data_IF_012825296631
#
_entry.id   IF_012825296631
#
_cell.length_a   1.000
_cell.length_b   1.000
_cell.length_c   1.000
_cell.angle_alpha   90.00
_cell.angle_beta   90.00
_cell.angle_gamma   90.00
#
_symmetry.space_group_name_H-M   'P 1'
#
loop_
_entity.id
_entity.type
_entity.pdbx_description
1 polymer ?
#
# COMPACT_ATOMS: atom_id res chain seq x y z
N UNK A 1 -3.51 -36.25 -9.87
CA UNK A 1 -2.95 -35.67 -10.81
C UNK A 1 -3.29 -34.66 -12.09
N UNK A 2 -4.17 -33.86 -11.81
CA UNK A 2 -6.05 -33.40 -12.19
C UNK A 2 -5.38 -31.53 -12.67
N UNK A 3 -4.76 -31.10 -11.43
CA UNK A 3 -4.95 -29.83 -11.17
C UNK A 3 -4.50 -28.78 -12.31
N UNK A 4 -3.26 -29.45 -13.07
CA UNK A 4 -2.32 -28.52 -14.15
C UNK A 4 -2.96 -27.98 -15.15
N UNK A 5 -4.17 -28.91 -16.33
CA UNK A 5 -4.25 -28.57 -17.30
C UNK A 5 -5.68 -27.33 -17.03
N UNK A 6 -6.40 -27.54 -16.05
CA UNK A 6 -7.49 -26.75 -15.73
C UNK A 6 -7.02 -25.06 -15.36
N UNK A 7 -5.99 -24.92 -14.72
CA UNK A 7 -5.11 -23.68 -14.01
C UNK A 7 -4.74 -22.74 -15.55
N UNK A 8 -4.33 -23.96 -16.78
CA UNK A 8 -4.21 -22.88 -17.88
C UNK A 8 -5.20 -22.24 -18.89
N UNK A 9 -6.22 -23.32 -18.80
CA UNK A 9 -7.36 -22.99 -19.04
C UNK A 9 -8.39 -21.77 -19.69
N UNK A 10 -8.40 -21.63 -17.96
CA UNK A 10 -9.54 -20.24 -17.27
C UNK A 10 -8.73 -19.08 -18.00
N UNK A 11 -7.35 -18.88 -17.32
CA UNK A 11 -6.80 -17.80 -18.22
C UNK A 11 -6.98 -17.28 -19.78
N UNK A 12 -6.36 -18.24 -20.23
CA UNK A 12 -6.86 -18.75 -21.98
C UNK A 12 -7.78 -18.27 -22.43
N UNK A 13 -9.12 -19.05 -21.59
CA UNK A 13 -10.23 -18.41 -21.94
C UNK A 13 -10.94 -17.44 -21.93
N UNK A 14 -10.25 -16.53 -20.66
CA UNK A 14 -10.73 -15.00 -20.08
C UNK A 14 -10.00 -14.38 -21.30
N UNK A 15 -9.02 -14.66 -21.50
CA UNK A 15 -8.05 -13.84 -22.85
C UNK A 15 -8.55 -13.70 -24.27
N UNK A 16 -9.25 -14.97 -24.61
CA UNK A 16 -9.61 -14.85 -25.69
C UNK A 16 -11.71 -14.43 -25.59
N UNK A 17 -11.81 -14.27 -24.69
CA UNK A 17 -13.20 -13.86 -24.78
C UNK A 17 -13.28 -12.40 -24.69
N UNK A 18 -12.16 -11.83 -23.86
CA UNK A 18 -11.85 -10.24 -24.15
C UNK A 18 -11.24 -9.77 -25.56
N UNK A 19 -10.68 -10.67 -25.93
CA UNK A 19 -9.97 -10.30 -27.36
C UNK A 19 -11.39 -10.62 -28.46
N UNK A 20 -12.33 -11.69 -28.28
CA UNK A 20 -13.30 -11.84 -29.79
C UNK A 20 -14.35 -10.53 -28.93
N UNK A 21 -14.26 -10.53 -27.68
CA UNK A 21 -15.36 -8.94 -27.01
C UNK A 21 -14.99 -7.78 -27.47
N UNK A 22 -13.89 -7.61 -27.59
CA UNK A 22 -13.38 -6.15 -28.05
C UNK A 22 -12.80 -6.37 -29.56
N UNK A 23 -12.61 -7.40 -30.58
CA UNK A 23 -12.99 -7.27 -31.76
C UNK A 23 -14.44 -6.96 -32.43
N UNK A 24 -15.27 -7.50 -31.41
CA UNK A 24 -16.31 -7.74 -32.08
C UNK A 24 -16.88 -6.47 -32.15
N UNK A 25 -16.49 -5.08 -30.82
CA UNK A 25 -17.02 -3.53 -31.05
C UNK A 25 -16.30 -3.09 -31.79
N UNK A 26 -15.15 -3.47 -32.38
CA UNK A 26 -14.24 -2.78 -33.19
C UNK A 26 -15.02 -3.14 -34.32
N UNK A 27 -15.08 -3.84 -34.67
CA UNK A 27 -16.06 -4.44 -36.19
C UNK A 27 -16.82 -4.10 -36.33
N UNK A 28 -18.07 -3.87 -35.36
CA UNK A 28 -19.43 -3.15 -35.43
C UNK A 28 -19.59 -1.93 -35.32
N UNK A 29 -18.82 -1.09 -35.54
CA UNK A 29 -18.20 0.04 -35.41
C UNK A 29 -18.94 1.37 -34.57
N UNK A 30 -19.44 0.53 -33.24
CA UNK A 30 -19.55 0.78 -31.99
C UNK A 30 -18.77 1.31 -31.06
N UNK A 31 -17.43 1.40 -31.13
CA UNK A 31 -16.00 1.59 -30.69
C UNK A 31 -16.31 2.86 -29.27
N UNK A 32 -17.51 3.64 -29.75
CA UNK A 32 -17.25 4.42 -28.80
C UNK A 32 -18.13 4.58 -27.52
N UNK A 33 -18.60 3.27 -27.55
CA UNK A 33 -19.22 2.66 -26.75
C UNK A 33 -18.20 2.48 -25.65
N UNK A 34 -17.10 1.71 -26.00
CA UNK A 34 -16.03 1.49 -25.59
C UNK A 34 -15.69 2.71 -24.78
N UNK A 35 -15.99 3.46 -23.39
CA UNK A 35 -15.40 4.88 -23.13
C UNK A 35 -14.76 4.79 -22.15
N UNK A 36 -13.50 4.59 -21.55
CA UNK A 36 -13.30 4.46 -20.32
C UNK A 36 -13.34 6.01 -19.62
N UNK A 37 -12.93 7.01 -20.21
CA UNK A 37 -13.67 8.36 -19.69
C UNK A 37 -14.92 8.25 -19.11
N UNK A 38 -15.74 7.99 -19.66
CA UNK A 38 -17.06 7.98 -19.21
C UNK A 38 -17.16 7.44 -17.89
N UNK A 39 -16.56 6.15 -18.16
CA UNK A 39 -16.42 5.37 -16.46
C UNK A 39 -15.78 5.96 -15.41
N UNK A 40 -14.36 6.68 -15.63
CA UNK A 40 -13.82 7.43 -14.98
C UNK A 40 -14.67 8.36 -14.16
N UNK A 41 -15.47 9.24 -15.24
CA UNK A 41 -16.58 10.15 -15.08
C UNK A 41 -17.74 10.12 -14.12
N UNK A 42 -18.03 8.75 -14.76
CA UNK A 42 -19.58 8.16 -13.87
C UNK A 42 -19.05 7.49 -12.68
N UNK A 43 -18.13 7.25 -12.17
CA UNK A 43 -17.48 6.47 -10.46
C UNK A 43 -17.04 7.34 -9.68
N UNK A 44 -18.10 7.25 -8.41
CA UNK A 44 -17.99 8.52 -7.65
C UNK A 44 -16.58 8.57 -6.81
N UNK A 45 -15.43 9.63 -6.71
CA UNK A 45 -13.92 10.12 -6.57
C UNK A 45 -14.00 9.09 -4.83
N UNK A 46 -15.16 9.07 -4.32
CA UNK A 46 -15.06 8.24 -2.67
C UNK A 46 -14.84 6.87 -2.68
N UNK A 47 -15.66 6.06 -3.91
CA UNK A 47 -15.35 4.78 -4.38
C UNK A 47 -14.09 4.22 -4.29
N UNK A 48 -12.99 5.58 -5.08
CA UNK A 48 -11.53 5.01 -5.13
C UNK A 48 -10.85 5.53 -4.45
N UNK A 49 -11.06 6.61 -3.80
CA UNK A 49 -10.43 6.75 -2.20
C UNK A 49 -10.69 5.68 -0.89
N UNK A 50 -12.37 4.90 -0.67
CA UNK A 50 -11.89 4.22 0.30
C UNK A 50 -11.75 2.99 -0.44
N UNK A 51 -11.68 2.28 -1.52
CA UNK A 51 -11.38 1.29 -1.70
C UNK A 51 -9.35 1.20 -1.94
N UNK A 52 -8.86 2.37 -2.11
CA UNK A 52 -7.79 2.34 -1.39
C UNK A 52 -6.94 2.63 0.16
N UNK A 53 -7.66 2.97 0.33
CA UNK A 53 -7.58 2.84 2.33
C UNK A 53 -7.81 1.31 2.56
N UNK A 54 -9.05 0.55 2.05
CA UNK A 54 -8.78 -0.81 2.43
C UNK A 54 -8.12 -1.44 1.83
N UNK A 55 -7.59 -1.16 0.59
CA UNK A 55 -6.43 -2.04 -0.23
C UNK A 55 -5.03 -2.15 0.45
N UNK A 56 -4.95 -0.79 1.21
CA UNK A 56 -3.85 -0.66 2.00
C UNK A 56 -3.43 -1.29 3.04
N UNK A 57 -4.53 -0.89 4.05
CA UNK A 57 -4.63 -2.29 5.01
C UNK A 57 -4.69 -3.33 4.80
N UNK A 58 -5.40 -3.50 4.31
CA UNK A 58 -5.71 -5.43 3.26
C UNK A 58 -4.40 -6.03 3.52
N UNK A 59 -3.58 -5.63 2.16
CA UNK A 59 -2.70 -6.29 2.00
C UNK A 59 -1.43 -5.75 2.66
N UNK A 60 -1.29 -4.67 3.58
CA UNK A 60 -0.38 -4.90 4.86
C UNK A 60 -0.66 -5.41 5.71
N UNK A 61 -1.88 -6.09 6.34
CA UNK A 61 -2.22 -6.79 7.41
C UNK A 61 -2.09 -8.65 6.70
N UNK A 62 -2.48 -8.62 5.09
CA UNK A 62 -1.46 -10.08 4.34
C UNK A 62 0.14 -10.47 4.51
N UNK A 63 0.19 -8.95 4.61
CA UNK A 63 1.89 -9.14 4.73
C UNK A 63 2.60 -9.55 5.68
N UNK A 64 2.03 -9.13 6.79
CA UNK A 64 2.68 -9.06 8.67
C UNK A 64 2.06 -9.96 8.60
N UNK A 65 0.78 -10.93 8.25
CA UNK A 65 0.63 -12.36 8.61
C UNK A 65 1.09 -13.47 8.20
N UNK A 66 1.68 -13.13 6.85
CA UNK A 66 1.94 -14.06 5.86
C UNK A 66 4.08 -14.03 6.40
N UNK A 67 4.34 -13.25 6.69
CA UNK A 67 5.82 -13.19 7.20
C UNK A 67 5.86 -13.67 8.67
N UNK A 68 4.61 -13.74 9.22
CA UNK A 68 4.67 -14.35 11.12
C UNK A 68 4.45 -15.54 10.93
N UNK A 69 3.53 -16.29 9.67
CA UNK A 69 3.87 -17.77 9.40
C UNK A 69 4.75 -18.26 9.25
N UNK A 70 5.81 -17.71 8.10
CA UNK A 70 6.78 -18.57 7.48
C UNK A 70 8.10 -18.22 8.46
N UNK A 71 8.36 -17.62 9.51
CA UNK A 71 9.09 -17.39 10.62
C UNK A 71 8.79 -18.18 11.88
N UNK A 72 7.46 -18.38 12.36
CA UNK A 72 6.64 -19.28 13.11
C UNK A 72 6.73 -21.06 12.71
N UNK A 73 6.70 -20.76 11.86
CA UNK A 73 6.73 -22.49 11.73
C UNK A 73 8.23 -23.08 11.58
N UNK A 74 9.14 -22.11 11.32
CA UNK A 74 10.45 -22.37 11.06
C UNK A 74 10.71 -22.38 12.72
N UNK A 75 10.57 -21.60 13.19
CA UNK A 75 10.92 -21.33 14.52
C UNK A 75 11.01 -22.30 15.75
N UNK A 76 9.55 -22.81 15.38
CA UNK A 76 8.74 -24.18 16.35
C UNK A 76 9.65 -25.38 15.75
N UNK A 77 9.88 -25.56 14.20
CA UNK A 77 10.54 -26.60 13.88
C UNK A 77 12.20 -26.93 14.25
N UNK A 78 12.50 -25.59 14.32
CA UNK A 78 13.97 -25.46 14.61
C UNK A 78 14.12 -25.85 16.15
N UNK A 79 13.06 -25.51 17.01
CA UNK A 79 13.21 -25.32 18.50
C UNK A 79 12.70 -26.83 19.44
N UNK A 80 12.41 -28.03 18.29
CA UNK A 80 12.64 -29.35 18.89
C UNK A 80 13.86 -29.76 18.79
N UNK A 81 14.88 -29.52 17.95
CA UNK A 81 16.32 -30.38 18.75
C UNK A 81 17.10 -29.18 19.29
N UNK A 82 16.56 -27.31 19.22
CA UNK A 82 17.60 -26.61 19.81
C UNK A 82 16.67 -25.87 20.33
N UNK A 83 16.17 -25.78 21.69
CA UNK A 83 15.47 -25.35 22.46
C UNK A 83 15.59 -24.00 23.37
N UNK A 84 16.62 -24.13 23.07
CA UNK A 84 17.55 -22.71 23.20
C UNK A 84 17.16 -21.30 22.08
N UNK A 85 16.71 -21.70 21.25
CA UNK A 85 16.21 -21.06 20.20
C UNK A 85 14.84 -20.27 20.83
N UNK A 86 13.82 -21.11 20.93
CA UNK A 86 12.66 -20.52 21.43
C UNK A 86 12.82 -19.65 22.57
N UNK A 87 13.28 -19.29 23.06
CA UNK A 87 13.53 -18.93 24.82
C UNK A 87 14.49 -17.44 24.14
N UNK A 88 15.55 -17.67 23.54
CA UNK A 88 15.88 -16.60 22.90
C UNK A 88 15.24 -16.04 21.85
N UNK A 89 14.60 -16.32 20.81
CA UNK A 89 13.25 -15.94 19.78
C UNK A 89 11.82 -15.81 20.31
N UNK A 90 11.23 -15.65 21.36
CA UNK A 90 10.13 -15.57 21.93
C UNK A 90 9.64 -15.03 23.27
N UNK A 91 10.55 -15.09 24.69
CA UNK A 91 10.72 -15.13 25.81
C UNK A 91 12.22 -14.91 26.18
N UNK A 92 13.07 -13.49 25.91
CA UNK A 92 14.39 -13.23 27.51
C UNK A 92 14.15 -11.98 27.28
N UNK A 93 14.45 -11.79 29.27
CA UNK A 93 14.08 -10.38 29.77
C UNK A 93 15.74 -10.10 29.37
N UNK A 94 16.34 -9.42 28.35
CA UNK A 94 17.81 -8.98 28.08
C UNK A 94 17.20 -7.55 27.01
N UNK A 95 17.70 -6.61 27.27
CA UNK A 95 16.96 -4.92 27.04
C UNK A 95 17.61 -4.72 25.79
N UNK A 96 18.35 -5.03 24.98
CA UNK A 96 18.82 -4.80 23.53
C UNK A 96 18.85 -6.37 22.45
N UNK A 97 18.14 -6.17 21.29
CA UNK A 97 18.13 -6.41 20.60
C UNK A 97 16.69 -7.06 20.00
N UNK A 98 15.76 -6.72 19.86
CA UNK A 98 14.74 -6.88 18.53
C UNK A 98 14.37 -8.77 17.89
N UNK A 99 13.55 -8.92 18.09
CA UNK A 99 12.76 -10.48 17.36
C UNK A 99 12.77 -10.13 16.20
N UNK A 100 12.64 -11.76 15.28
CA UNK A 100 12.40 -11.11 13.97
C UNK A 100 10.74 -10.71 13.41
N UNK A 101 9.86 -11.82 14.59
CA UNK A 101 8.50 -11.26 14.78
C UNK A 101 7.89 -10.16 14.62
N UNK A 102 9.18 -9.15 15.34
CA UNK A 102 8.04 -7.58 15.34
C UNK A 102 8.81 -6.68 13.97
N UNK A 103 9.45 -6.92 13.17
CA UNK A 103 9.55 -6.72 12.04
C UNK A 103 8.46 -6.59 11.61
N UNK A 104 8.69 -7.77 11.23
CA UNK A 104 6.93 -8.20 10.18
C UNK A 104 6.03 -7.57 10.50
N UNK A 105 6.09 -7.47 11.51
CA UNK A 105 4.17 -6.45 12.56
C UNK A 105 4.33 -5.10 11.82
N UNK A 106 5.67 -4.44 11.68
CA UNK A 106 5.94 -3.31 11.66
C UNK A 106 5.89 -2.63 10.34
N UNK A 107 5.78 -3.76 9.43
CA UNK A 107 4.83 -3.33 8.15
C UNK A 107 3.80 -3.13 8.15
N UNK A 108 2.84 -3.80 9.08
CA UNK A 108 1.46 -3.86 9.01
C UNK A 108 1.20 -2.54 9.86
N UNK A 109 1.84 -1.94 10.94
CA UNK A 109 2.03 -0.79 11.74
C UNK A 109 1.74 0.12 10.70
N UNK A 110 2.90 0.47 9.48
CA UNK A 110 2.85 1.50 8.58
C UNK A 110 1.45 1.47 8.10
N UNK A 111 1.21 0.09 7.00
CA UNK A 111 -0.33 0.15 6.45
C UNK A 111 -1.67 0.77 7.60
N UNK A 112 -1.54 0.02 8.84
CA UNK A 112 -2.27 1.18 9.65
C UNK A 112 -2.31 2.93 9.58
N UNK A 113 -0.81 3.12 9.75
CA UNK A 113 -0.97 4.80 9.76
C UNK A 113 -1.68 5.34 8.39
N UNK A 114 -0.40 4.71 7.39
CA UNK A 114 -0.75 5.39 6.28
C UNK A 114 -2.45 5.10 6.20
N UNK A 115 -3.57 3.99 6.89
CA UNK A 115 -4.59 4.17 6.24
C UNK A 115 -5.42 5.03 6.67
N UNK A 116 -4.92 5.59 8.17
CA UNK A 116 -5.36 6.68 8.94
C UNK A 116 -5.22 8.00 8.60
N UNK A 117 -4.06 8.26 7.99
CA UNK A 117 -3.57 9.48 7.42
C UNK A 117 -4.33 9.54 6.26
N UNK A 118 -4.48 8.99 5.50
CA UNK A 118 -5.58 8.83 3.60
C UNK A 118 -6.65 9.13 4.25
N UNK A 119 -7.85 8.94 5.45
CA UNK A 119 -8.87 9.06 6.13
C UNK A 119 -8.98 10.28 6.79
N UNK A 120 -8.07 11.15 7.52
CA UNK A 120 -7.65 12.33 7.40
C UNK A 120 -8.03 13.25 6.27
N UNK A 121 -7.74 12.85 5.11
CA UNK A 121 -7.66 13.39 3.72
C UNK A 121 -9.16 13.87 3.18
N UNK A 122 -10.21 12.27 3.60
CA UNK A 122 -11.34 12.83 2.87
C UNK A 122 -12.31 13.57 3.44
N UNK A 123 -12.54 14.81 2.60
CA UNK A 123 -13.01 16.19 2.99
C UNK A 123 -14.83 15.70 3.12
N UNK A 124 -15.48 15.95 4.23
CA UNK A 124 -16.95 15.95 3.69
C UNK A 124 -17.26 16.84 2.62
N UNK A 125 -17.75 16.72 1.33
CA UNK A 125 -18.01 17.64 0.64
C UNK A 125 -19.88 17.22 0.65
N UNK A 126 -20.86 18.41 1.27
CA UNK A 126 -21.97 17.82 1.74
C UNK A 126 -22.96 18.10 0.49
N UNK A 127 -22.63 18.07 -1.30
CA UNK A 127 -23.32 19.00 -2.07
C UNK A 127 -23.02 17.64 -3.63
N UNK A 128 -24.52 17.03 -3.94
CA UNK A 128 -23.87 16.30 -4.90
C UNK A 128 -23.22 16.86 -6.16
N UNK A 129 -23.49 18.19 -6.26
CA UNK A 129 -22.92 18.85 -7.12
C UNK A 129 -21.75 19.49 -7.24
N UNK A 130 -21.07 19.21 -6.09
CA UNK A 130 -19.66 19.99 -6.02
C UNK A 130 -18.49 18.68 -6.11
N UNK A 131 -19.11 17.46 -5.96
CA UNK A 131 -18.50 16.13 -6.10
C UNK A 131 -17.45 15.73 -6.99
N UNK A 132 -18.18 16.25 -8.29
CA UNK A 132 -17.81 15.67 -9.69
C UNK A 132 -16.92 16.70 -10.35
N UNK A 133 -15.86 17.59 -9.03
CA UNK A 133 -15.26 18.86 -9.65
C UNK A 133 -13.50 17.88 -9.85
N UNK A 134 -12.79 18.44 -10.92
CA UNK A 134 -11.72 17.94 -11.09
C UNK A 134 -10.30 17.84 -10.03
N UNK A 135 -10.64 18.95 -8.98
CA UNK A 135 -9.99 18.72 -7.79
C UNK A 135 -10.36 17.12 -7.02
N UNK A 136 -11.69 17.15 -6.92
CA UNK A 136 -12.28 16.08 -6.55
C UNK A 136 -11.79 14.43 -7.14
N UNK A 137 -11.81 14.62 -8.09
CA UNK A 137 -11.04 13.00 -9.16
C UNK A 137 -9.94 12.92 -8.93
N UNK A 138 -8.97 14.21 -8.90
CA UNK A 138 -7.31 13.97 -8.84
C UNK A 138 -7.05 13.23 -7.47
N UNK A 139 -8.06 13.83 -6.40
CA UNK A 139 -7.54 13.60 -5.14
C UNK A 139 -8.11 12.11 -4.70
N UNK A 140 -9.45 11.32 -5.28
CA UNK A 140 -9.83 10.55 -5.52
C UNK A 140 -8.55 9.13 -6.26
N UNK A 141 -7.80 9.92 -7.41
CA UNK A 141 -7.18 8.67 -8.00
C UNK A 141 -5.95 9.11 -7.32
N UNK A 142 -5.12 9.72 -6.51
CA UNK A 142 -4.11 10.06 -5.79
C UNK A 142 -4.27 8.87 -4.87
N UNK A 143 -5.34 9.21 -3.65
CA UNK A 143 -5.58 8.25 -2.62
C UNK A 143 -5.60 6.71 -3.30
N UNK A 144 -6.55 6.25 -4.15
CA UNK A 144 -6.20 4.93 -4.83
C UNK A 144 -4.55 4.35 -4.88
N UNK A 145 -4.26 5.12 -5.75
CA UNK A 145 -2.95 4.76 -6.29
C UNK A 145 -1.86 4.85 -4.95
N UNK A 146 -1.80 5.92 -4.28
CA UNK A 146 -1.68 6.20 -2.77
C UNK A 146 -1.29 4.84 -1.88
N UNK A 147 -2.45 4.31 -1.78
CA UNK A 147 -3.00 3.05 -1.12
C UNK A 147 -2.45 2.06 -1.75
N UNK A 148 -2.64 1.44 -3.20
CA UNK A 148 -2.19 0.58 -3.67
C UNK A 148 -0.26 0.15 -3.93
N UNK A 149 0.16 1.31 -3.49
CA UNK A 149 1.73 1.55 -4.01
C UNK A 149 2.18 1.05 -2.51
N UNK A 150 1.42 1.60 -1.62
CA UNK A 150 1.91 1.44 -0.15
C UNK A 150 1.55 -0.01 0.54
N UNK A 151 0.56 -0.61 0.01
CA UNK A 151 0.12 -2.00 0.64
C UNK A 151 0.70 -2.89 0.05
N UNK A 152 0.92 -2.32 -1.31
CA UNK A 152 1.87 -3.83 -1.79
C UNK A 152 3.14 -3.39 -1.78
N UNK A 153 4.09 -2.55 -1.52
CA UNK A 153 5.42 -2.24 -0.99
C UNK A 153 5.36 -3.20 0.58
N UNK A 154 4.44 -2.72 1.12
CA UNK A 154 4.41 -3.50 2.44
C UNK A 154 4.04 -5.18 2.88
N UNK A 155 3.33 -5.51 1.77
CA UNK A 155 3.14 -7.39 1.62
C UNK A 155 4.42 -7.70 1.27
N UNK A 156 5.31 -7.28 0.81
CA UNK A 156 5.97 -7.89 -0.21
C UNK A 156 7.15 -7.65 0.54
N UNK A 157 7.59 -6.64 1.49
CA UNK A 157 8.49 -6.51 2.31
C UNK A 157 8.15 -7.07 3.54
N UNK A 158 6.80 -7.44 4.08
CA UNK A 158 6.10 -8.74 5.19
C UNK A 158 6.96 -9.79 5.09
N UNK A 159 6.79 -10.30 3.35
CA UNK A 159 7.36 -11.81 2.99
C UNK A 159 8.59 -12.15 2.78
N UNK A 160 9.28 -10.32 2.46
CA UNK A 160 10.81 -10.89 2.21
C UNK A 160 11.40 -10.83 4.03
N UNK A 161 11.04 -10.15 5.04
CA UNK A 161 11.22 -10.22 6.01
C UNK A 161 11.02 -11.77 6.68
N UNK A 162 9.83 -11.96 6.43
CA UNK A 162 9.71 -13.88 6.96
C UNK A 162 10.46 -14.48 6.34
N UNK A 163 10.70 -14.11 5.17
CA UNK A 163 11.53 -15.67 4.74
C UNK A 163 13.37 -15.45 5.37
N UNK A 164 13.50 -14.57 5.37
CA UNK A 164 15.64 -13.68 5.91
C UNK A 164 14.90 -14.29 7.42
N UNK A 165 13.75 -14.06 8.08
CA UNK A 165 13.72 -14.58 9.36
C UNK A 165 13.47 -15.91 10.05
N UNK A 166 13.21 -16.26 8.54
CA UNK A 166 13.14 -18.13 8.32
C UNK A 166 14.57 -18.61 8.71
N UNK A 167 15.20 -17.78 7.59
CA UNK A 167 16.77 -18.50 7.67
C UNK A 167 17.57 -18.17 8.68
N UNK A 168 17.51 -16.98 9.30
CA UNK A 168 17.73 -16.95 10.91
C UNK A 168 17.56 -17.53 11.92
N UNK A 169 16.52 -18.20 11.76
CA UNK A 169 15.79 -19.32 13.04
C UNK A 169 16.96 -20.17 12.92
N UNK A 170 16.87 -20.70 11.25
CA UNK A 170 17.48 -22.10 10.90
C UNK A 170 19.31 -21.98 11.35
N UNK A 171 19.73 -20.40 11.27
CA UNK A 171 21.37 -20.03 11.20
C UNK A 171 21.19 -20.40 12.88
N UNK A 172 20.61 -19.78 13.70
CA UNK A 172 20.85 -19.90 14.91
C UNK A 172 20.72 -21.49 15.53
N UNK A 173 20.21 -22.18 15.30
CA UNK A 173 19.81 -23.57 15.30
C UNK A 173 21.29 -24.35 15.16
N UNK A 174 21.62 -24.20 13.98
CA UNK A 174 23.20 -24.63 13.71
C UNK A 174 23.95 -24.00 14.67
N UNK A 175 24.29 -23.03 14.42
CA UNK A 175 25.94 -21.66 15.34
C UNK A 175 25.10 -20.80 15.29
N UNK A 176 24.94 -19.92 16.87
CA UNK A 176 24.50 -19.10 17.33
C UNK A 176 25.24 -17.56 17.46
N UNK A 177 26.70 -17.89 16.35
CA UNK A 177 27.49 -17.23 16.09
C UNK A 177 27.35 -16.45 14.38
N UNK A 178 25.75 -17.15 13.93
CA UNK A 178 25.46 -16.47 12.37
C UNK A 178 24.18 -15.75 12.76
N UNK A 179 23.38 -15.15 14.11
CA UNK A 179 22.34 -14.37 14.01
C UNK A 179 22.80 -13.20 13.57
N UNK A 180 23.58 -12.61 14.19
CA UNK A 180 23.85 -11.14 13.75
C UNK A 180 24.02 -11.14 12.62
N UNK A 181 25.16 -12.09 12.19
CA UNK A 181 25.02 -11.23 9.97
C UNK A 181 23.88 -11.36 9.24
N UNK A 182 22.68 -12.65 9.84
CA UNK A 182 21.71 -12.73 9.36
C UNK A 182 20.63 -11.53 9.56
N UNK A 183 20.90 -11.06 10.86
CA UNK A 183 20.08 -9.71 11.09
C UNK A 183 20.01 -8.44 10.54
N UNK A 184 21.10 -8.22 10.26
CA UNK A 184 21.69 -7.11 8.90
C UNK A 184 20.68 -7.03 7.78
N UNK A 185 20.41 -8.57 7.28
CA UNK A 185 19.76 -8.47 5.99
C UNK A 185 18.17 -7.96 6.13
N UNK A 186 17.87 -8.42 7.05
CA UNK A 186 16.37 -8.27 8.22
C UNK A 186 16.37 -7.04 7.85
N UNK A 187 17.68 -5.80 8.28
CA UNK A 187 16.83 -4.31 8.98
C UNK A 187 16.96 -4.09 6.81
N UNK A 188 17.90 -4.74 6.14
CA UNK A 188 17.76 -3.91 4.80
C UNK A 188 16.02 -4.15 4.11
N UNK A 189 15.39 -5.42 4.22
CA UNK A 189 14.48 -5.82 4.15
C UNK A 189 13.33 -4.83 4.16
N UNK A 190 13.03 -4.61 5.59
CA UNK A 190 12.24 -3.53 6.41
C UNK A 190 12.00 -2.23 5.58
N UNK A 191 13.06 -1.45 5.08
CA UNK A 191 13.46 -0.34 4.68
C UNK A 191 12.48 0.06 3.34
N UNK A 192 12.44 -1.61 2.60
CA UNK A 192 11.73 -1.57 1.65
C UNK A 192 9.95 -1.18 1.96
N UNK A 193 9.23 -1.40 2.93
CA UNK A 193 8.07 -1.22 4.03
C UNK A 193 8.03 0.95 4.11
N UNK A 194 9.15 1.21 4.50
CA UNK A 194 9.26 2.50 4.45
C UNK A 194 9.72 3.61 3.69
N UNK A 195 10.78 3.14 2.55
CA UNK A 195 9.89 3.41 1.02
C UNK A 195 8.52 3.37 0.44
N UNK A 196 7.98 3.01 0.99
CA UNK A 196 6.17 2.21 0.33
C UNK A 196 5.85 3.53 0.85
N UNK A 197 5.85 3.65 1.72
CA UNK A 197 5.03 4.56 3.30
C UNK A 197 5.42 6.05 2.99
N UNK A 198 6.30 6.22 2.27
CA UNK A 198 7.24 8.17 1.94
C UNK A 198 6.46 8.00 0.38
N UNK A 199 6.45 7.38 -0.38
CA UNK A 199 5.88 7.61 -1.87
C UNK A 199 4.77 7.33 -1.68
N UNK A 200 3.80 6.66 -0.96
CA UNK A 200 2.36 6.83 -0.74
C UNK A 200 1.91 7.99 -0.42
N UNK A 201 2.46 8.61 0.95
CA UNK A 201 2.32 10.34 1.24
C UNK A 201 2.89 11.28 0.44
N UNK A 202 4.16 10.96 -0.71
CA UNK A 202 3.80 11.94 -1.67
C UNK A 202 2.62 11.89 -2.81
N UNK A 203 2.51 10.76 -3.15
CA UNK A 203 1.60 10.79 -4.26
C UNK A 203 0.23 11.66 -3.73
N UNK A 204 -0.57 11.48 -2.03
CA UNK A 204 -1.56 11.92 -2.12
C UNK A 204 -1.41 13.44 -1.44
N UNK A 205 -0.44 13.92 -2.06
CA UNK A 205 -0.27 15.58 -2.03
C UNK A 205 -1.51 16.25 -2.55
N UNK A 206 -1.92 17.00 -1.86
CA UNK A 206 -2.78 17.98 -1.99
C UNK A 206 -2.51 19.41 -3.76
N UNK A 207 -3.94 18.99 -4.51
CA UNK A 207 -3.49 19.86 -5.56
C UNK A 207 -3.11 21.43 -5.44
N UNK A 208 -3.85 22.15 -4.18
CA UNK A 208 -3.10 23.60 -3.93
C UNK A 208 -1.36 23.39 -3.46
N UNK A 209 -1.03 22.26 -3.39
CA UNK A 209 0.60 22.65 -3.46
C UNK A 209 1.24 22.48 -4.56
N UNK A 210 0.45 22.88 -5.54
CA UNK A 210 1.27 22.35 -7.42
C UNK A 210 1.25 23.38 -7.83
N UNK A 211 2.11 24.61 -8.01
CA UNK A 211 2.64 26.26 -7.96
C UNK A 211 1.91 26.70 -9.33
N UNK A 212 1.83 25.30 -10.35
CA UNK A 212 1.08 25.37 -11.93
C UNK A 212 -0.45 25.33 -11.93
N UNK A 213 -0.88 25.30 -10.75
CA UNK A 213 -2.58 25.04 -10.81
C UNK A 213 -3.14 25.98 -10.29
N UNK A 214 -2.47 26.77 -9.07
CA UNK A 214 -3.12 27.99 -7.99
C UNK A 214 -3.03 29.10 -9.28
N UNK A 215 -2.67 29.40 -9.93
CA UNK A 215 -2.48 30.70 -11.05
C UNK A 215 -3.70 30.13 -12.45
N UNK A 216 -4.72 28.58 -12.01
CA UNK A 216 -5.53 28.40 -12.82
C UNK A 216 -6.75 28.31 -11.87
N UNK A 217 -6.81 27.71 -10.85
CA UNK A 217 -7.93 27.90 -10.48
C UNK A 217 -8.19 29.18 -9.84
N UNK A 218 -7.29 30.26 -9.51
CA UNK A 218 -7.49 31.98 -9.43
C UNK A 218 -8.25 32.27 -10.62
N UNK A 219 -8.34 31.86 -12.13
CA UNK A 219 -8.85 31.68 -12.90
C UNK A 219 -10.48 31.68 -13.38
N UNK A 220 -10.64 30.24 -12.53
CA UNK A 220 -12.26 29.45 -12.68
C UNK A 220 -13.19 30.23 -11.49
N UNK A 221 -12.54 31.02 -10.52
CA UNK A 221 -13.07 31.91 -9.52
C UNK A 221 -12.71 33.63 -9.76
N UNK A 222 -12.96 34.20 -11.30
CA UNK A 222 -13.26 35.47 -11.42
C UNK A 222 -14.46 36.14 -11.36
N UNK A 223 -14.44 37.45 -11.01
CA UNK A 223 -14.51 38.66 -10.00
C UNK A 223 -15.74 38.86 -9.19
N UNK A 224 -15.79 38.25 -8.28
CA UNK A 224 -16.93 38.58 -7.35
C UNK A 224 -16.39 39.16 -5.92
N UNK A 225 -15.43 38.56 -5.27
CA UNK A 225 -15.03 38.65 -4.29
C UNK A 225 -13.45 38.93 -3.90
N UNK A 226 -13.21 40.03 -4.69
CA UNK A 226 -11.66 40.49 -4.18
C UNK A 226 -12.27 41.84 -2.81
N UNK A 227 -11.44 41.73 -1.88
CA UNK A 227 -10.58 42.75 -1.16
C UNK A 227 -10.62 42.52 0.19
N UNK A 228 -9.57 42.06 0.90
CA UNK A 228 -9.24 42.86 2.15
C UNK A 228 -9.33 41.06 3.25
N UNK A 229 -8.37 40.65 3.86
CA UNK A 229 -6.96 41.16 4.30
C UNK A 229 -6.02 40.08 5.23
N UNK A 230 -4.79 40.19 4.63
CA UNK A 230 -3.51 40.05 5.14
C UNK A 230 -3.30 39.44 6.62
N UNK A 231 -2.22 38.65 6.32
CA UNK A 231 -1.84 38.33 7.94
C UNK A 231 -1.86 37.11 8.93
N UNK A 232 -1.71 35.72 8.24
CA UNK A 232 -1.01 34.47 9.35
C UNK A 232 -0.72 33.55 8.77
N UNK A 233 0.12 32.86 8.48
CA UNK A 233 1.61 33.34 8.97
C UNK A 233 1.44 32.08 9.93
N UNK A 234 1.99 31.10 9.30
CA UNK A 234 3.16 29.73 10.28
C UNK A 234 3.14 28.67 9.11
N UNK A 235 3.79 28.99 8.61
CA UNK A 235 4.61 27.40 8.28
C UNK A 235 5.73 27.42 9.13
N UNK A 236 5.81 27.13 10.32
CA UNK A 236 6.42 26.15 11.30
C UNK A 236 5.86 25.21 12.37
N UNK A 237 6.32 23.98 11.94
CA UNK A 237 7.46 23.69 12.96
C UNK A 237 7.81 22.06 12.53
N UNK A 238 9.06 21.99 11.94
CA UNK A 238 9.59 20.11 12.50
C UNK A 238 9.69 20.04 13.75
N UNK A 239 8.87 19.44 14.62
CA UNK A 239 9.53 18.59 15.38
C UNK A 239 8.57 17.27 15.68
#
# INVERSE_FOLDING_TARGET
MGYSTTSWLVPYSSISIGLVAGLYILFTGSGEQFNPGAFLEQTSPYAWALLGIGLNLGLSVVGAGWGIWITGSTIIGAGVRAPRITSKNLISRVPLLFKPVIFCEVAGVYGVIGSIVFSAKLASSPTQVTLYTAGNYYTGFALFWGGVTMGMCNLLCGIAVGISGSNAALGDAADPSLFVKILVIEVFSSILGLFGLIVGLLVVRPLSSIPAWDGRVALMHGPILNFNSHQSGKAAEFV
#
